data_IF_274773958722
#
_entry.id   IF_274773958722
#
_cell.length_a   1.000
_cell.length_b   1.000
_cell.length_c   1.000
_cell.angle_alpha   90.00
_cell.angle_beta   90.00
_cell.angle_gamma   90.00
#
_symmetry.space_group_name_H-M   'P 1'
#
loop_
_entity.id
_entity.type
_entity.pdbx_description
1 polymer ?
#
# COMPACT_ATOMS: atom_id res chain seq x y z
N UNK A 1 40.88 42.13 -22.66
CA UNK A 1 40.61 41.09 -22.63
C UNK A 1 39.17 41.00 -22.80
N UNK A 2 38.97 39.29 -23.80
CA UNK A 2 37.64 39.68 -24.04
C UNK A 2 36.82 38.87 -23.37
N UNK A 3 35.81 39.35 -22.37
CA UNK A 3 35.10 38.84 -21.71
C UNK A 3 34.82 37.43 -21.87
N UNK A 4 34.81 36.50 -20.39
CA UNK A 4 34.83 35.19 -20.50
C UNK A 4 33.25 34.66 -21.34
N UNK A 5 32.74 33.84 -22.17
CA UNK A 5 31.56 33.70 -22.61
C UNK A 5 30.42 33.56 -21.52
N UNK A 6 30.52 32.63 -20.71
CA UNK A 6 29.09 32.71 -19.91
C UNK A 6 29.40 33.93 -18.90
N UNK A 7 29.94 35.04 -18.81
CA UNK A 7 29.48 36.05 -18.15
C UNK A 7 28.86 36.80 -19.25
N UNK A 8 29.29 36.64 -20.60
CA UNK A 8 28.31 37.80 -21.38
C UNK A 8 27.06 37.04 -21.54
N UNK A 9 26.99 35.51 -21.65
CA UNK A 9 25.70 35.42 -21.72
C UNK A 9 24.39 35.62 -20.23
N UNK A 10 25.29 35.68 -19.12
CA UNK A 10 24.49 36.13 -18.23
C UNK A 10 24.01 37.23 -18.12
N UNK A 11 25.10 38.48 -18.32
CA UNK A 11 24.38 39.73 -18.72
C UNK A 11 23.63 39.97 -19.62
N UNK A 12 23.66 39.16 -20.92
CA UNK A 12 22.25 39.28 -21.88
C UNK A 12 21.54 38.48 -21.28
N UNK A 13 21.10 37.51 -20.54
CA UNK A 13 20.09 37.10 -20.10
C UNK A 13 19.87 38.30 -18.98
N UNK A 14 20.01 38.43 -18.18
CA UNK A 14 19.65 39.53 -16.76
C UNK A 14 19.23 40.87 -17.76
N UNK A 15 19.60 41.15 -18.54
CA UNK A 15 18.69 42.40 -19.55
C UNK A 15 17.77 41.96 -20.49
N UNK A 16 17.69 40.70 -20.16
CA UNK A 16 16.13 40.48 -20.85
C UNK A 16 16.24 39.80 -22.40
N UNK A 17 17.25 39.93 -22.77
CA UNK A 17 17.97 39.85 -24.22
C UNK A 17 17.69 38.15 -24.28
N UNK A 18 16.80 37.38 -23.85
CA UNK A 18 17.11 36.01 -23.72
C UNK A 18 17.84 35.08 -25.34
N UNK A 19 17.05 35.69 -26.31
CA UNK A 19 17.65 34.58 -27.41
C UNK A 19 18.91 34.79 -28.22
N UNK A 20 19.18 36.36 -27.62
CA UNK A 20 20.73 36.41 -28.08
C UNK A 20 21.88 35.96 -27.19
N UNK A 21 21.44 35.86 -25.76
CA UNK A 21 21.84 34.53 -24.85
C UNK A 21 22.28 33.66 -25.45
N UNK A 22 20.80 33.08 -25.67
CA UNK A 22 20.88 31.72 -26.37
C UNK A 22 21.86 31.28 -27.85
N UNK A 23 22.03 32.45 -28.48
CA UNK A 23 22.56 32.42 -29.87
C UNK A 23 24.38 31.99 -29.63
N UNK A 24 24.73 33.21 -28.23
CA UNK A 24 26.20 33.16 -28.20
C UNK A 24 26.18 32.19 -27.07
N UNK A 25 25.25 31.48 -26.48
CA UNK A 25 25.55 30.54 -25.46
C UNK A 25 25.97 29.27 -26.03
N UNK A 26 25.37 29.26 -26.67
CA UNK A 26 25.40 27.49 -27.67
C UNK A 26 26.71 27.91 -28.60
N UNK A 27 26.86 28.96 -29.45
CA UNK A 27 28.12 29.17 -30.38
C UNK A 27 29.03 28.74 -29.40
N UNK A 28 29.52 29.16 -28.32
CA UNK A 28 30.24 29.33 -27.73
C UNK A 28 30.64 27.88 -26.53
N UNK A 29 29.54 27.15 -26.50
CA UNK A 29 29.33 25.68 -25.91
C UNK A 29 30.11 24.73 -27.04
N UNK A 30 29.90 24.50 -27.84
CA UNK A 30 30.08 24.16 -29.50
C UNK A 30 32.06 24.42 -29.47
N UNK A 31 32.33 25.19 -29.02
CA UNK A 31 33.49 25.36 -29.01
C UNK A 31 34.58 24.70 -27.72
N UNK A 32 33.92 24.72 -26.72
CA UNK A 32 34.36 24.94 -24.94
C UNK A 32 32.81 23.45 -24.28
N UNK A 33 32.68 22.42 -25.01
CA UNK A 33 31.54 21.90 -24.38
C UNK A 33 31.79 20.90 -23.13
N UNK A 34 32.70 21.34 -22.71
CA UNK A 34 33.37 20.78 -21.38
C UNK A 34 32.99 21.64 -19.95
N UNK A 35 32.90 23.35 -20.23
CA UNK A 35 32.67 24.52 -19.84
C UNK A 35 31.29 24.49 -19.02
N UNK A 36 31.65 23.78 -17.29
CA UNK A 36 30.39 24.01 -16.75
C UNK A 36 30.18 25.22 -16.31
N UNK A 37 31.05 26.13 -15.80
CA UNK A 37 30.09 27.53 -15.87
C UNK A 37 29.45 27.64 -17.32
N UNK A 38 29.66 27.43 -18.16
CA UNK A 38 28.82 27.91 -19.44
C UNK A 38 27.46 26.88 -19.58
N UNK A 39 27.81 26.07 -19.17
CA UNK A 39 26.45 24.61 -19.33
C UNK A 39 25.86 25.50 -18.05
N UNK A 40 25.83 25.74 -17.20
CA UNK A 40 25.49 26.30 -16.21
C UNK A 40 24.41 27.67 -16.03
N UNK A 41 25.12 28.25 -17.07
CA UNK A 41 24.91 29.79 -17.52
C UNK A 41 23.55 29.67 -18.99
N UNK A 42 23.92 28.58 -19.73
CA UNK A 42 23.12 28.34 -20.33
C UNK A 42 21.61 27.46 -20.06
N UNK A 43 21.68 27.17 -18.93
CA UNK A 43 20.46 26.17 -18.23
C UNK A 43 19.68 27.50 -17.69
N UNK A 44 20.41 28.32 -16.95
CA UNK A 44 19.43 29.39 -16.57
C UNK A 44 19.27 30.34 -17.76
N UNK A 45 18.95 30.20 -18.74
CA UNK A 45 18.04 30.96 -20.13
C UNK A 45 17.07 30.02 -20.25
N UNK A 46 17.30 28.89 -20.19
CA UNK A 46 16.33 27.34 -20.39
C UNK A 46 15.09 27.79 -19.08
N UNK A 47 15.80 27.66 -18.41
CA UNK A 47 14.99 28.03 -17.09
C UNK A 47 13.78 29.19 -17.17
N UNK A 48 14.13 30.46 -17.74
CA UNK A 48 13.91 32.11 -17.62
C UNK A 48 12.46 31.26 -18.74
N UNK A 49 12.86 30.67 -19.87
CA UNK A 49 11.55 30.33 -20.58
C UNK A 49 11.03 29.89 -20.21
N UNK A 50 11.43 28.19 -19.50
CA UNK A 50 10.25 27.67 -19.08
C UNK A 50 9.29 27.99 -17.87
N UNK A 51 10.25 28.74 -17.48
CA UNK A 51 9.42 29.75 -15.65
C UNK A 51 8.08 30.89 -16.91
N UNK A 52 8.54 31.19 -17.93
CA UNK A 52 7.31 31.91 -18.69
C UNK A 52 6.33 31.18 -19.29
N UNK A 53 6.99 30.02 -19.67
CA UNK A 53 5.54 29.09 -20.19
C UNK A 53 4.60 28.45 -19.39
N UNK A 54 5.25 28.10 -17.95
CA UNK A 54 4.88 27.61 -17.08
C UNK A 54 3.87 28.49 -15.62
N UNK A 55 4.07 30.11 -16.12
CA UNK A 55 3.30 30.60 -15.88
C UNK A 55 1.79 31.12 -16.60
N UNK A 56 1.97 30.87 -18.07
CA UNK A 56 0.87 30.59 -18.70
C UNK A 56 -0.45 29.36 -18.12
N UNK A 57 0.99 28.58 -17.74
CA UNK A 57 -0.18 27.36 -17.86
C UNK A 57 -0.82 27.70 -15.92
N UNK A 58 -0.23 27.99 -15.33
CA UNK A 58 -0.53 28.18 -13.63
C UNK A 58 -2.02 29.34 -13.65
N UNK A 59 -1.86 30.27 -14.38
CA UNK A 59 -2.63 31.06 -14.83
C UNK A 59 -4.09 30.44 -15.56
N UNK A 60 -3.95 29.37 -16.23
CA UNK A 60 -4.87 29.08 -17.03
C UNK A 60 -5.50 28.16 -15.87
N UNK A 61 -4.54 27.26 -14.95
CA UNK A 61 -4.99 26.58 -14.08
C UNK A 61 -5.41 26.52 -12.80
N UNK A 62 -5.88 28.19 -12.51
CA UNK A 62 -5.89 28.69 -11.48
C UNK A 62 -7.27 28.48 -10.74
N UNK A 63 -8.21 29.04 -12.32
CA UNK A 63 -9.64 28.19 -12.35
C UNK A 63 -10.13 27.04 -12.25
N UNK A 64 -9.66 25.84 -12.75
CA UNK A 64 -9.75 24.81 -13.18
C UNK A 64 -9.23 23.62 -12.22
N UNK A 65 -7.73 23.86 -11.80
CA UNK A 65 -6.73 23.28 -10.98
C UNK A 65 -6.15 22.50 -12.49
N UNK A 66 -6.44 22.33 -13.36
CA UNK A 66 -5.71 21.46 -14.58
C UNK A 66 -4.44 22.36 -14.95
N UNK A 67 -3.40 21.62 -14.50
CA UNK A 67 -1.62 22.30 -15.22
C UNK A 67 -1.55 20.99 -15.99
N UNK A 68 -2.24 20.41 -16.78
CA UNK A 68 -1.69 19.46 -18.29
C UNK A 68 -1.38 20.44 -18.68
N UNK A 69 -0.07 20.06 -19.64
CA UNK A 69 0.25 21.30 -21.18
C UNK A 69 -0.79 21.35 -22.18
N UNK A 70 -1.00 21.97 -22.76
CA UNK A 70 -1.27 21.90 -24.05
C UNK A 70 -0.28 21.08 -25.31
N UNK A 71 -0.74 20.32 -25.91
CA UNK A 71 -0.12 19.56 -27.48
C UNK A 71 1.05 20.40 -27.41
N UNK A 72 0.66 21.82 -27.85
CA UNK A 72 2.19 22.64 -28.09
C UNK A 72 3.03 23.12 -27.13
N UNK A 73 2.38 23.77 -26.04
CA UNK A 73 2.68 23.75 -24.81
C UNK A 73 4.00 22.48 -24.51
N UNK A 74 3.69 21.23 -24.41
CA UNK A 74 4.16 20.26 -24.45
C UNK A 74 5.48 20.06 -25.12
N UNK A 75 5.12 19.96 -26.35
CA UNK A 75 6.53 19.80 -27.10
C UNK A 75 7.25 20.91 -26.61
N UNK A 76 7.27 22.65 -26.40
CA UNK A 76 8.04 23.62 -26.38
C UNK A 76 9.06 23.13 -24.74
N UNK A 77 8.16 22.74 -24.03
CA UNK A 77 8.93 22.43 -22.74
C UNK A 77 9.79 21.19 -22.82
N UNK A 78 9.19 20.06 -23.68
CA UNK A 78 10.30 18.96 -23.71
C UNK A 78 11.09 19.27 -24.25
N UNK A 79 11.15 19.93 -25.01
CA UNK A 79 12.34 20.29 -26.72
C UNK A 79 13.61 21.00 -25.43
N UNK A 80 13.39 21.97 -24.38
CA UNK A 80 14.18 22.64 -23.66
C UNK A 80 14.01 21.80 -22.66
N UNK A 81 13.45 20.93 -21.87
CA UNK A 81 13.84 20.20 -21.22
C UNK A 81 14.93 18.98 -21.62
N UNK A 82 15.37 18.16 -22.87
CA UNK A 82 15.56 17.74 -23.56
C UNK A 82 17.37 18.61 -23.32
N UNK A 83 16.97 19.43 -24.14
CA UNK A 83 18.20 20.67 -23.94
C UNK A 83 19.43 20.94 -22.17
N UNK A 84 18.33 20.69 -21.46
CA UNK A 84 18.96 20.80 -20.34
C UNK A 84 19.44 19.57 -19.61
N UNK A 85 19.17 18.51 -20.38
CA UNK A 85 19.35 16.99 -19.75
C UNK A 85 20.47 16.56 -20.42
N UNK A 86 20.90 17.41 -21.74
CA UNK A 86 21.86 17.36 -22.38
C UNK A 86 23.20 18.19 -22.31
N UNK A 87 22.70 19.06 -20.83
CA UNK A 87 23.72 20.02 -20.75
C UNK A 87 24.54 18.96 -19.77
N UNK A 88 24.36 17.94 -18.88
CA UNK A 88 25.34 17.14 -18.45
C UNK A 88 25.35 17.85 -16.71
N UNK A 89 24.47 18.95 -16.73
CA UNK A 89 25.02 19.59 -15.11
C UNK A 89 25.32 18.98 -14.15
N UNK A 90 26.55 19.05 -13.32
CA UNK A 90 26.74 18.72 -12.02
C UNK A 90 25.49 19.02 -11.01
N UNK A 91 25.32 18.19 -9.89
CA UNK A 91 24.41 17.69 -9.20
C UNK A 91 25.15 18.61 -7.66
N UNK A 92 24.30 18.99 -6.87
CA UNK A 92 24.89 19.81 -5.49
C UNK A 92 24.46 21.53 -5.81
N UNK A 93 24.10 22.17 -6.75
CA UNK A 93 23.58 23.56 -7.39
C UNK A 93 22.25 23.52 -6.95
N UNK A 94 21.90 24.87 -7.35
CA UNK A 94 20.02 25.15 -7.45
C UNK A 94 19.49 24.82 -8.06
N UNK A 95 20.33 24.17 -9.74
CA UNK A 95 19.60 24.35 -10.85
C UNK A 95 18.87 22.99 -10.58
N UNK A 96 18.64 21.50 -10.55
CA UNK A 96 17.43 20.62 -10.34
C UNK A 96 16.50 21.41 -9.35
N UNK A 97 17.17 22.06 -8.15
CA UNK A 97 16.33 22.03 -7.54
C UNK A 97 14.85 22.84 -7.52
N UNK A 98 14.92 23.94 -8.10
CA UNK A 98 14.94 25.49 -8.91
C UNK A 98 13.96 24.68 -10.39
N UNK A 99 14.26 23.78 -10.57
CA UNK A 99 13.97 23.25 -11.96
C UNK A 99 12.33 22.31 -11.38
N UNK A 100 12.69 21.53 -10.07
CA UNK A 100 11.44 20.57 -9.63
C UNK A 100 10.94 21.37 -8.71
N UNK A 101 11.04 22.36 -8.10
CA UNK A 101 9.91 23.37 -7.87
C UNK A 101 9.07 23.96 -8.61
N UNK A 102 9.81 24.20 -10.23
CA UNK A 102 9.03 25.30 -11.20
C UNK A 102 7.73 23.85 -11.81
N UNK A 103 8.35 22.82 -11.81
CA UNK A 103 7.37 21.82 -12.35
C UNK A 103 6.50 20.94 -11.00
N UNK A 104 6.76 21.49 -10.00
CA UNK A 104 5.96 20.28 -8.93
C UNK A 104 4.46 20.40 -8.90
N UNK A 105 3.88 21.12 -9.94
CA UNK A 105 2.31 20.62 -10.05
C UNK A 105 1.96 19.71 -11.68
N UNK A 106 3.47 19.13 -12.06
CA UNK A 106 2.60 19.08 -13.76
C UNK A 106 4.06 18.36 -14.35
N UNK A 107 4.83 17.71 -12.93
CA UNK A 107 6.29 17.10 -13.91
C UNK A 107 6.02 15.79 -14.43
N UNK A 108 4.88 15.28 -13.92
CA UNK A 108 4.04 13.80 -14.26
C UNK A 108 4.25 13.92 -15.88
N UNK A 109 3.76 15.33 -16.58
CA UNK A 109 3.60 15.38 -17.82
C UNK A 109 4.76 15.31 -19.01
N UNK A 110 6.05 15.10 -18.44
CA UNK A 110 7.33 15.25 -18.89
C UNK A 110 8.05 14.27 -18.83
N UNK A 111 8.53 13.38 -19.87
CA UNK A 111 9.17 12.28 -20.03
C UNK A 111 10.78 12.65 -19.40
N UNK A 112 11.62 13.74 -20.58
CA UNK A 112 12.86 13.91 -19.80
C UNK A 112 13.07 14.65 -18.36
N UNK A 113 11.72 14.86 -17.91
CA UNK A 113 12.43 15.34 -16.48
C UNK A 113 11.83 14.34 -15.83
N UNK A 114 11.27 13.28 -16.27
CA UNK A 114 10.85 11.65 -15.51
C UNK A 114 12.40 10.87 -15.21
N UNK A 115 12.67 10.77 -16.42
CA UNK A 115 13.79 10.19 -16.61
C UNK A 115 15.26 10.75 -16.08
N UNK A 116 15.03 11.87 -16.17
CA UNK A 116 16.12 13.10 -15.17
C UNK A 116 16.45 12.52 -13.78
N UNK A 117 14.94 12.61 -12.85
CA UNK A 117 14.73 12.64 -11.83
C UNK A 117 14.97 10.90 -11.36
N UNK A 118 14.64 10.14 -12.29
CA UNK A 118 14.76 8.47 -12.12
C UNK A 118 16.56 7.94 -12.27
N UNK A 119 17.18 8.52 -12.96
CA UNK A 119 18.97 8.44 -13.12
C UNK A 119 19.31 9.23 -12.18
N UNK A 120 19.45 10.29 -11.51
CA UNK A 120 19.98 11.08 -10.63
C UNK A 120 19.18 10.66 -9.16
N UNK A 121 18.22 10.68 -8.85
CA UNK A 121 17.90 10.02 -7.77
C UNK A 121 17.44 11.17 -6.65
N UNK A 122 17.86 10.77 -5.28
CA UNK A 122 18.35 10.95 -4.27
C UNK A 122 18.85 12.45 -4.22
N UNK A 123 20.41 12.58 -5.70
CA UNK A 123 21.56 13.42 -5.54
C UNK A 123 20.80 15.20 -6.15
N UNK A 124 19.71 15.01 -6.37
CA UNK A 124 19.12 16.33 -7.11
C UNK A 124 17.98 16.91 -5.41
N UNK A 125 18.39 15.87 -4.61
CA UNK A 125 17.20 16.59 -3.42
C UNK A 125 18.35 17.37 -1.92
N UNK A 126 18.22 18.38 -2.04
CA UNK A 126 18.90 18.78 -1.03
C UNK A 126 17.91 18.78 0.46
N UNK A 127 18.71 18.68 1.50
CA UNK A 127 18.05 18.83 2.81
C UNK A 127 16.92 19.86 3.01
N UNK A 128 16.46 20.48 2.41
CA UNK A 128 15.49 21.47 2.62
C UNK A 128 14.32 20.86 1.72
N UNK A 129 14.78 20.30 0.63
CA UNK A 129 13.38 19.48 -0.43
C UNK A 129 13.60 17.84 0.40
N UNK A 130 13.80 17.90 1.12
CA UNK A 130 13.21 16.64 2.22
C UNK A 130 12.84 16.90 3.72
N UNK A 131 12.40 18.24 3.59
CA UNK A 131 11.05 18.68 4.62
C UNK A 131 10.08 19.21 4.19
N UNK A 132 8.71 18.43 5.03
CA UNK A 132 7.57 19.13 4.19
C UNK A 132 7.59 20.90 5.27
N UNK A 133 6.71 21.61 5.03
CA UNK A 133 7.29 22.86 4.93
C UNK A 133 5.11 23.54 5.34
N UNK A 134 5.23 24.42 6.99
CA UNK A 134 4.08 24.99 6.67
C UNK A 134 3.80 26.56 5.78
N UNK A 135 2.38 25.88 5.07
CA UNK A 135 2.10 27.10 4.63
C UNK A 135 0.83 27.80 5.49
N UNK A 136 -0.18 28.83 4.68
CA UNK A 136 -1.24 29.46 5.48
C UNK A 136 -2.53 28.08 5.38
N UNK A 137 -2.77 27.19 4.55
CA UNK A 137 -3.93 26.27 4.37
C UNK A 137 -3.20 24.63 5.26
N UNK A 138 -2.20 24.88 6.42
CA UNK A 138 -1.35 23.70 6.78
C UNK A 138 -0.38 22.95 5.86
N UNK A 139 0.00 22.24 6.40
CA UNK A 139 1.49 21.37 5.85
C UNK A 139 1.27 20.91 4.41
N UNK A 140 2.32 21.48 3.90
CA UNK A 140 2.53 21.04 2.22
C UNK A 140 3.29 19.76 2.33
N UNK A 141 3.78 18.77 1.70
CA UNK A 141 5.01 17.69 1.42
C UNK A 141 5.88 18.55 1.04
N UNK A 142 7.14 17.35 0.85
CA UNK A 142 8.37 17.33 0.57
C UNK A 142 8.24 17.66 -0.75
N UNK A 143 9.12 18.93 -1.33
CA UNK A 143 9.82 19.07 -2.71
C UNK A 143 9.99 17.10 -3.24
N UNK A 144 10.43 16.14 -2.66
CA UNK A 144 11.48 14.66 -2.28
C UNK A 144 9.92 13.97 -2.54
N UNK A 145 8.74 14.51 -1.64
CA UNK A 145 7.37 13.34 -1.53
C UNK A 145 6.96 13.82 -2.85
N UNK A 146 6.32 15.17 -3.11
CA UNK A 146 5.90 15.58 -4.35
C UNK A 146 6.17 15.12 -5.21
N UNK A 147 7.15 15.33 -5.86
CA UNK A 147 8.04 14.79 -7.15
C UNK A 147 8.18 13.13 -7.46
N UNK A 148 8.09 12.32 -6.61
CA UNK A 148 8.37 10.90 -6.52
C UNK A 148 7.00 10.67 -6.52
N UNK A 149 5.82 11.37 -5.86
CA UNK A 149 4.35 11.11 -6.58
C UNK A 149 3.79 11.33 -8.18
N UNK A 150 4.40 12.39 -8.64
CA UNK A 150 4.06 12.92 -9.96
C UNK A 150 4.53 11.85 -10.57
N UNK A 151 6.20 11.18 -10.24
CA UNK A 151 6.25 9.78 -11.10
C UNK A 151 5.76 9.23 -10.97
N UNK A 152 5.19 8.81 -10.33
CA UNK A 152 4.23 7.37 -9.82
C UNK A 152 2.70 7.43 -10.72
N UNK A 153 2.58 8.57 -10.96
CA UNK A 153 1.28 9.23 -11.82
C UNK A 153 1.58 8.68 -12.84
N UNK A 154 3.14 9.74 -13.22
CA UNK A 154 3.02 9.14 -14.97
C UNK A 154 3.56 7.81 -15.31
N UNK A 155 4.38 6.96 -14.25
CA UNK A 155 4.53 5.93 -14.42
C UNK A 155 2.71 5.18 -14.65
N UNK A 156 2.08 5.17 -13.79
CA UNK A 156 0.69 4.60 -13.58
C UNK A 156 -0.28 4.66 -15.24
N UNK A 157 0.21 6.29 -15.59
CA UNK A 157 -0.38 6.64 -16.82
C UNK A 157 0.17 6.44 -18.39
N UNK A 158 1.66 6.38 -18.05
CA UNK A 158 2.53 5.76 -19.30
C UNK A 158 4.14 5.27 -19.34
N UNK A 159 3.72 4.43 -18.80
CA UNK A 159 5.19 3.35 -18.12
C UNK A 159 5.62 2.92 -19.92
N UNK A 160 4.06 2.49 -20.53
CA UNK A 160 4.48 2.18 -22.13
C UNK A 160 4.98 2.62 -23.12
N UNK A 161 4.36 3.84 -23.07
CA UNK A 161 4.97 5.27 -23.84
C UNK A 161 6.13 5.73 -23.80
N UNK A 162 6.32 5.80 -22.27
CA UNK A 162 7.71 6.08 -22.00
C UNK A 162 8.73 5.24 -21.67
N UNK A 163 8.54 4.13 -21.49
CA UNK A 163 9.39 2.66 -21.12
C UNK A 163 10.12 2.95 -19.81
N UNK A 164 9.27 4.05 -18.95
CA UNK A 164 9.19 4.22 -17.53
C UNK A 164 9.83 2.60 -16.57
N UNK A 165 10.66 2.34 -16.37
CA UNK A 165 11.21 1.38 -15.62
C UNK A 165 10.52 0.82 -14.35
N UNK A 166 9.45 0.11 -13.65
CA UNK A 166 9.24 -0.24 -12.49
C UNK A 166 10.05 -0.19 -11.26
N UNK A 167 11.50 -1.11 -11.56
CA UNK A 167 12.14 -1.01 -10.66
C UNK A 167 12.97 0.27 -9.84
N UNK A 168 12.80 1.17 -10.85
CA UNK A 168 14.10 2.55 -10.98
C UNK A 168 12.78 3.56 -9.89
N UNK A 169 11.72 3.49 -10.56
CA UNK A 169 10.63 4.06 -9.44
C UNK A 169 10.30 3.85 -8.27
N UNK A 170 10.48 1.82 -7.86
CA UNK A 170 10.70 1.39 -6.34
C UNK A 170 11.55 1.99 -5.69
N UNK A 171 12.85 1.95 -6.20
CA UNK A 171 14.36 2.20 -5.73
C UNK A 171 14.30 3.88 -5.36
N UNK A 172 13.48 4.61 -6.24
CA UNK A 172 12.86 6.55 -5.69
C UNK A 172 11.94 6.21 -4.39
N UNK A 173 11.11 5.59 -4.51
CA UNK A 173 10.19 5.28 -3.74
C UNK A 173 11.13 4.89 -2.25
N UNK A 174 11.44 3.98 -2.70
CA UNK A 174 12.54 3.97 -1.04
C UNK A 174 14.00 4.44 -0.69
N UNK A 175 14.30 5.22 -1.74
CA UNK A 175 15.05 6.45 -1.03
C UNK A 175 14.19 7.47 -0.51
N UNK A 176 13.06 8.28 -1.18
CA UNK A 176 12.25 8.99 -0.59
C UNK A 176 11.62 8.79 0.94
N UNK A 177 10.96 7.32 0.90
CA UNK A 177 10.57 7.02 2.30
C UNK A 177 12.06 6.53 3.32
N UNK A 178 13.45 6.48 2.84
CA UNK A 178 14.10 6.52 4.18
C UNK A 178 14.84 8.22 4.34
N UNK A 179 14.46 8.87 3.36
CA UNK A 179 15.25 10.46 3.29
C UNK A 179 13.93 11.22 3.79
N UNK A 180 12.91 11.52 3.51
CA UNK A 180 11.97 12.36 3.37
C UNK A 180 11.51 12.69 4.44
N UNK A 181 11.33 13.72 5.72
CA UNK A 181 10.85 14.09 6.78
C UNK A 181 9.42 14.31 6.79
N UNK A 182 8.60 14.08 5.33
CA UNK A 182 7.28 13.82 5.74
C UNK A 182 6.64 12.92 6.98
N UNK A 183 6.09 12.95 7.65
CA UNK A 183 5.33 12.39 8.38
C UNK A 183 3.72 12.39 8.37
N UNK A 184 2.93 13.06 7.91
CA UNK A 184 1.57 13.19 7.34
C UNK A 184 1.30 12.64 6.33
N UNK A 185 2.15 13.15 5.22
CA UNK A 185 2.08 13.04 3.97
C UNK A 185 2.82 11.67 3.48
N UNK A 186 3.40 11.18 3.91
CA UNK A 186 3.90 9.75 3.70
C UNK A 186 3.20 8.67 2.98
N UNK A 187 2.18 8.62 4.06
CA UNK A 187 0.90 7.47 3.44
C UNK A 187 0.19 7.81 2.51
N UNK A 188 0.56 8.77 1.77
CA UNK A 188 -0.06 8.98 -0.10
C UNK A 188 1.31 7.98 -0.63
N UNK A 189 2.49 8.00 -0.37
CA UNK A 189 3.31 7.54 -0.72
C UNK A 189 3.37 6.00 -1.14
N UNK A 190 2.61 5.25 0.35
CA UNK A 190 2.62 3.80 0.01
C UNK A 190 1.41 3.73 -0.59
N UNK A 191 0.16 4.80 -0.62
CA UNK A 191 -1.16 4.51 -1.17
C UNK A 191 -0.45 4.83 -3.36
N UNK A 192 0.40 5.74 -3.57
CA UNK A 192 0.97 5.54 -4.92
C UNK A 192 1.62 4.01 -5.06
N UNK A 193 2.13 4.06 -4.24
CA UNK A 193 3.43 2.67 -4.83
C UNK A 193 2.14 1.27 -4.78
N UNK A 194 1.35 1.19 -3.72
CA UNK A 194 0.86 0.49 -4.07
C UNK A 194 -0.55 -0.29 -5.11
N UNK A 195 -1.07 1.46 -6.05
CA UNK A 195 -1.49 1.46 -7.14
C UNK A 195 -0.43 0.78 -8.14
N UNK A 196 0.96 1.22 -8.27
CA UNK A 196 2.11 0.91 -8.53
C UNK A 196 1.94 -0.77 -9.27
N UNK A 197 1.75 -1.51 -7.83
CA UNK A 197 2.03 -3.01 -7.79
C UNK A 197 0.56 -3.40 -7.87
N UNK A 198 -0.33 -2.90 -8.01
CA UNK A 198 -1.93 -3.67 -8.62
C UNK A 198 -1.86 -3.72 -10.14
N UNK A 199 -1.58 -2.76 -10.97
CA UNK A 199 -1.06 -2.48 -12.28
C UNK A 199 0.26 -3.49 -12.65
N UNK A 200 1.13 -3.79 -12.06
CA UNK A 200 2.23 -4.85 -12.09
C UNK A 200 1.30 -6.03 -11.67
N UNK A 201 0.61 -6.36 -11.30
CA UNK A 201 0.12 -7.70 -10.60
C UNK A 201 0.58 -8.23 -9.71
N UNK A 202 1.30 -7.02 -8.82
CA UNK A 202 2.04 -7.93 -7.31
C UNK A 202 1.09 -7.58 -6.14
N UNK A 203 -0.28 -8.32 -6.14
CA UNK A 203 -1.09 -7.91 -5.11
C UNK A 203 -0.84 -8.03 -4.19
N UNK A 204 -0.38 -8.69 -3.31
CA UNK A 204 0.07 -9.26 -2.07
C UNK A 204 0.90 -7.97 -1.44
N UNK A 205 1.83 -7.79 -2.55
CA UNK A 205 2.59 -5.87 -2.19
C UNK A 205 1.80 -4.89 -2.11
N UNK A 206 0.47 -4.86 -2.90
CA UNK A 206 -0.22 -3.62 -2.24
C UNK A 206 -0.74 -3.99 -1.10
N UNK A 207 -1.58 -5.46 -1.08
CA UNK A 207 -2.02 -5.10 0.02
C UNK A 207 -1.02 -4.94 1.66
N UNK A 208 -0.05 -5.33 1.44
CA UNK A 208 0.80 -4.99 2.42
C UNK A 208 1.17 -3.24 2.95
N UNK A 209 0.99 -2.60 1.63
CA UNK A 209 1.14 -1.13 1.92
C UNK A 209 -0.82 -0.48 2.27
N UNK A 210 -1.39 -1.45 1.74
CA UNK A 210 -2.86 -0.63 1.89
C UNK A 210 -3.40 -1.13 3.11
N UNK A 211 -3.21 -2.50 3.88
CA UNK A 211 -3.94 -2.76 5.02
C UNK A 211 -3.33 -2.01 6.35
N UNK A 212 -2.14 -1.34 6.68
CA UNK A 212 -1.98 -0.62 7.67
C UNK A 212 -2.55 0.51 7.57
N UNK A 213 -2.84 1.16 5.93
CA UNK A 213 -3.54 2.46 5.77
C UNK A 213 -4.92 2.12 5.98
N UNK A 214 -5.59 1.43 6.02
CA UNK A 214 -7.17 0.96 5.68
C UNK A 214 -7.32 1.07 7.82
N UNK A 215 -6.55 0.37 8.16
CA UNK A 215 -6.89 0.55 9.73
C UNK A 215 -7.07 1.61 10.42
N UNK A 216 -6.13 2.60 9.81
CA UNK A 216 -6.30 4.02 10.44
C UNK A 216 -7.11 4.62 9.68
N UNK A 217 -7.49 4.40 8.41
CA UNK A 217 -8.88 5.17 7.53
C UNK A 217 -10.02 4.91 7.29
N UNK A 218 -10.33 3.83 8.11
CA UNK A 218 -11.78 3.02 8.43
C UNK A 218 -12.94 3.47 7.86
N UNK A 219 -12.64 4.72 8.14
CA UNK A 219 -13.97 5.64 7.61
C UNK A 219 -14.10 6.35 6.77
N UNK A 220 -12.77 6.35 5.83
CA UNK A 220 -12.59 7.39 4.31
C UNK A 220 -12.94 6.00 3.51
N UNK A 221 -13.81 6.45 2.42
CA UNK A 221 -14.29 5.59 1.62
C UNK A 221 -13.20 4.84 0.85
N UNK A 222 -12.64 6.05 0.30
CA UNK A 222 -11.28 5.64 -0.48
C UNK A 222 -10.16 4.35 0.17
N UNK A 223 -9.92 4.63 1.02
CA UNK A 223 -9.13 3.44 1.77
C UNK A 223 -9.31 2.21 1.00
N UNK A 224 -10.93 2.12 1.61
CA UNK A 224 -11.49 0.49 1.58
C UNK A 224 -11.74 -0.20 -0.27
N UNK A 225 -11.81 1.38 -1.18
CA UNK A 225 -11.50 1.35 -2.58
C UNK A 225 -10.48 0.59 -3.09
N UNK A 226 -9.08 0.74 -2.33
CA UNK A 226 -7.41 1.05 -2.26
C UNK A 226 -7.56 -0.90 -1.93
N UNK A 227 -7.77 -1.06 -1.27
CA UNK A 227 -8.38 -2.53 -0.75
C UNK A 227 -8.93 -3.28 -1.44
N UNK A 228 -10.50 -3.03 -2.22
CA UNK A 228 -10.80 -3.38 -3.04
C UNK A 228 -9.97 -3.78 -4.82
N UNK A 229 -9.75 -2.64 -4.90
CA UNK A 229 -8.50 -2.57 -6.23
C UNK A 229 -7.86 -3.88 -6.20
N UNK A 230 -7.26 -4.31 -4.68
CA UNK A 230 -6.13 -5.23 -5.11
C UNK A 230 -6.36 -6.68 -4.90
N UNK A 231 -7.98 -7.28 -4.76
CA UNK A 231 -8.54 -8.35 -5.33
C UNK A 231 -9.58 -8.35 -6.21
N UNK A 232 -8.93 -7.17 -7.17
CA UNK A 232 -10.53 -7.12 -8.66
C UNK A 232 -10.09 -8.28 -9.09
N UNK A 233 -9.04 -8.46 -9.68
CA UNK A 233 -8.48 -9.70 -10.44
C UNK A 233 -8.34 -11.38 -9.70
N UNK A 234 -8.11 -11.27 -8.34
CA UNK A 234 -7.88 -12.34 -8.26
C UNK A 234 -9.05 -13.21 -6.93
N UNK A 235 -10.24 -12.57 -6.41
CA UNK A 235 -11.05 -12.02 -5.63
C UNK A 235 -12.21 -11.56 -5.68
N UNK A 236 -12.80 -11.86 -6.85
CA UNK A 236 -13.77 -10.76 -7.36
C UNK A 236 -14.70 -10.32 -6.08
N UNK A 237 -15.26 -11.31 -5.49
CA UNK A 237 -16.24 -11.27 -4.90
C UNK A 237 -15.90 -10.28 -3.33
N UNK A 238 -14.53 -10.36 -2.65
CA UNK A 238 -14.21 -10.26 -1.97
C UNK A 238 -13.68 -8.35 -2.37
N UNK A 239 -13.48 -8.42 -3.54
CA UNK A 239 -13.55 -6.69 -3.91
C UNK A 239 -14.52 -5.74 -4.12
N UNK A 240 -15.79 -6.72 -4.91
CA UNK A 240 -17.25 -6.42 -4.74
C UNK A 240 -17.17 -5.97 -3.48
N UNK A 241 -17.33 -6.73 -2.08
CA UNK A 241 -17.40 -6.69 -0.94
C UNK A 241 -16.98 -5.54 -0.05
N UNK A 242 -15.61 -4.92 -0.78
CA UNK A 242 -14.69 -3.54 -0.16
C UNK A 242 -15.12 -2.71 -1.04
N UNK A 243 -15.52 -2.49 -2.13
CA UNK A 243 -16.29 -1.47 -2.82
C UNK A 243 -17.42 -1.22 -2.46
N UNK A 244 -18.68 -2.45 -2.08
CA UNK A 244 -20.01 -1.59 -1.32
C UNK A 244 -19.06 -1.18 -0.37
N UNK A 245 -18.66 -1.63 0.75
CA UNK A 245 -18.19 -1.53 1.68
C UNK A 245 -17.36 0.14 2.06
N UNK A 246 -16.83 0.97 0.95
CA UNK A 246 -16.07 2.00 1.17
C UNK A 246 -17.56 2.49 0.00
N UNK A 247 -18.30 2.21 -0.50
CA UNK A 247 -19.58 3.54 -1.05
C UNK A 247 -20.48 3.58 -0.36
N UNK A 248 -20.63 2.89 0.97
CA UNK A 248 -21.65 2.62 1.97
C UNK A 248 -20.96 3.57 3.34
N UNK A 249 -19.24 3.70 3.23
CA UNK A 249 -18.87 4.18 4.41
C UNK A 249 -18.77 5.99 3.97
N UNK A 250 -18.75 6.21 2.74
CA UNK A 250 -18.93 7.42 2.53
C UNK A 250 -20.12 8.52 3.25
N UNK A 251 -19.79 9.63 3.56
CA UNK A 251 -20.60 10.54 4.15
C UNK A 251 -21.67 11.25 2.74
N UNK A 252 -20.33 11.81 1.89
CA UNK A 252 -21.75 12.13 0.74
C UNK A 252 -21.29 10.85 -0.76
N UNK A 253 -22.24 11.27 -1.87
CA UNK A 253 -21.99 10.21 -2.94
C UNK A 253 -20.47 10.93 -3.55
N UNK A 254 -19.97 12.15 -3.69
CA UNK A 254 -18.96 12.57 -4.32
C UNK A 254 -18.10 12.15 -3.87
N UNK A 255 -17.39 11.33 -2.50
CA UNK A 255 -16.38 10.38 -2.34
C UNK A 255 -16.39 9.27 -2.84
N UNK A 256 -17.64 8.73 -2.96
CA UNK A 256 -17.64 7.45 -3.87
C UNK A 256 -17.68 7.03 -5.15
N UNK A 257 -17.75 8.44 -6.19
CA UNK A 257 -17.66 8.46 -6.96
C UNK A 257 -16.82 6.99 -8.44
N UNK A 258 -15.69 7.46 -7.43
CA UNK A 258 -14.52 6.29 -8.19
C UNK A 258 -15.06 5.30 -8.03
N UNK A 259 -15.66 4.92 -6.41
CA UNK A 259 -16.26 3.30 -6.65
C UNK A 259 -16.83 2.96 -6.86
N UNK A 260 -18.04 3.97 -7.27
CA UNK A 260 -19.01 3.27 -8.08
C UNK A 260 -18.86 2.94 -9.48
N UNK A 261 -17.78 4.08 -10.29
CA UNK A 261 -17.09 3.71 -11.47
C UNK A 261 -16.45 2.13 -11.13
N UNK A 262 -16.13 1.90 -10.42
CA UNK A 262 -15.28 0.67 -10.30
C UNK A 262 -15.44 -0.09 -9.88
N UNK A 263 -16.57 -0.38 -9.40
CA UNK A 263 -17.23 -2.01 -9.10
C UNK A 263 -18.06 -2.17 -9.88
N UNK A 264 -18.65 -1.65 -10.81
CA UNK A 264 -19.38 -1.32 -12.04
C UNK A 264 -19.21 -2.72 -13.34
N UNK A 265 -17.53 -3.29 -13.50
CA UNK A 265 -17.16 -4.60 -14.36
C UNK A 265 -17.11 -5.59 -13.31
N UNK A 266 -17.65 -5.54 -11.77
CA UNK A 266 -18.06 -6.78 -11.10
C UNK A 266 -19.13 -7.13 -11.23
N UNK A 267 -19.92 -6.47 -10.91
CA UNK A 267 -21.50 -6.36 -11.03
C UNK A 267 -21.65 -6.93 -12.63
N UNK A 268 -21.27 -6.59 -13.53
CA UNK A 268 -21.73 -6.91 -15.20
C UNK A 268 -20.70 -8.38 -15.39
N UNK A 269 -19.56 -8.88 -14.77
CA UNK A 269 -19.29 -9.88 -14.36
C UNK A 269 -20.11 -11.24 -13.85
N UNK A 270 -20.88 -10.61 -13.19
CA UNK A 270 -22.27 -11.37 -12.25
C UNK A 270 -23.42 -11.20 -13.27
N UNK A 271 -23.41 -10.60 -14.01
CA UNK A 271 -24.64 -10.42 -14.95
C UNK A 271 -25.58 -9.71 -14.16
N UNK A 272 -25.32 -8.92 -13.01
CA UNK A 272 -25.90 -7.91 -12.33
C UNK A 272 -26.00 -6.76 -13.18
N UNK A 273 -26.28 -6.59 -14.13
CA UNK A 273 -26.47 -5.32 -15.01
C UNK A 273 -27.56 -4.62 -14.45
N UNK A 274 -28.25 -4.52 -13.92
CA UNK A 274 -29.48 -3.56 -13.08
C UNK A 274 -28.58 -2.40 -11.74
N UNK A 275 -27.62 -4.11 -11.33
CA UNK A 275 -26.93 -2.96 -10.04
C UNK A 275 -26.02 -2.35 -10.68
N UNK A 276 -24.99 -2.41 -11.44
CA UNK A 276 -24.11 -1.47 -12.59
C UNK A 276 -24.96 0.09 -12.96
N UNK A 277 -26.33 -0.06 -13.64
CA UNK A 277 -27.06 0.74 -13.93
C UNK A 277 -27.13 2.02 -13.11
N UNK A 278 -27.31 0.94 -11.58
CA UNK A 278 -27.84 1.58 -10.40
C UNK A 278 -26.30 2.44 -9.62
N UNK A 279 -25.54 2.29 -10.18
CA UNK A 279 -24.34 2.76 -9.88
C UNK A 279 -23.26 3.99 -11.08
N UNK A 280 -23.73 3.50 -12.34
CA UNK A 280 -23.95 4.39 -13.07
C UNK A 280 -24.23 5.76 -12.93
N UNK A 281 -25.92 5.30 -13.07
CA UNK A 281 -26.97 6.43 -12.67
C UNK A 281 -26.65 7.64 -11.75
N UNK A 282 -26.64 6.68 -10.49
CA UNK A 282 -25.93 7.66 -8.92
C UNK A 282 -24.96 8.62 -9.68
N UNK A 283 -23.92 7.86 -9.59
CA UNK A 283 -22.83 8.85 -10.22
C UNK A 283 -22.94 9.84 -11.14
N UNK A 284 -23.50 9.70 -12.05
CA UNK A 284 -24.05 10.65 -13.01
C UNK A 284 -24.42 11.97 -12.45
N UNK A 285 -25.80 11.72 -11.61
CA UNK A 285 -26.72 12.39 -10.97
C UNK A 285 -26.13 12.97 -10.07
N UNK A 286 -24.99 12.74 -9.65
CA UNK A 286 -24.11 13.35 -8.02
C UNK A 286 -22.94 14.56 -9.34
N UNK A 287 -22.79 14.49 -10.14
CA UNK A 287 -21.89 15.33 -11.10
C UNK A 287 -22.96 16.23 -11.91
N UNK A 288 -24.33 16.01 -12.16
CA UNK A 288 -25.29 16.71 -12.76
C UNK A 288 -25.81 17.82 -11.46
N UNK A 289 -25.83 16.95 -9.96
CA UNK A 289 -26.33 18.01 -9.08
C UNK A 289 -25.09 19.06 -8.51
N UNK A 290 -24.35 18.73 -8.85
CA UNK A 290 -22.85 19.77 -8.31
C UNK A 290 -22.33 20.64 -9.90
N UNK A 291 -23.43 20.70 -10.92
CA UNK A 291 -23.33 21.63 -12.01
C UNK A 291 -22.08 21.07 -13.17
N UNK A 292 -21.24 19.87 -12.23
CA UNK A 292 -20.37 19.45 -13.05
C UNK A 292 -20.28 19.35 -14.55
N UNK A 293 -19.43 19.13 -15.27
CA UNK A 293 -19.72 18.10 -16.72
C UNK A 293 -19.17 16.85 -16.04
N UNK A 294 -19.68 16.03 -16.72
CA UNK A 294 -19.51 14.33 -16.74
C UNK A 294 -18.37 14.04 -17.07
N UNK A 295 -17.59 13.08 -17.03
CA UNK A 295 -16.21 12.45 -17.33
C UNK A 295 -16.49 11.73 -18.17
N UNK A 296 -15.50 11.72 -19.02
CA UNK A 296 -15.94 10.64 -20.60
C UNK A 296 -16.02 9.65 -20.22
N UNK A 297 -15.89 9.02 -19.03
CA UNK A 297 -15.61 7.85 -18.95
C UNK A 297 -16.75 7.16 -18.51
N UNK A 298 -17.81 7.87 -17.36
CA UNK A 298 -19.11 7.43 -17.51
C UNK A 298 -19.90 8.11 -18.60
N UNK A 299 -19.77 8.85 -19.33
CA UNK A 299 -20.62 8.62 -20.74
C UNK A 299 -20.30 7.86 -21.40
N UNK A 300 -19.02 6.91 -21.83
CA UNK A 300 -18.66 5.85 -22.71
C UNK A 300 -19.56 4.58 -21.76
N UNK A 301 -20.31 4.20 -20.48
CA UNK A 301 -20.57 3.91 -19.32
C UNK A 301 -22.69 3.77 -19.81
N UNK A 302 -22.81 4.96 -20.22
CA UNK A 302 -24.30 5.35 -20.15
C UNK A 302 -24.44 4.87 -21.33
N UNK A 303 -23.44 5.13 -23.04
CA UNK A 303 -23.86 4.54 -24.44
C UNK A 303 -23.56 3.07 -24.39
N UNK A 304 -23.20 2.35 -23.33
CA UNK A 304 -23.37 0.76 -23.27
C UNK A 304 -24.71 0.27 -23.39
N UNK A 305 -24.70 -0.70 -24.35
CA UNK A 305 -26.28 -1.81 -24.25
C UNK A 305 -27.04 -2.53 -23.13
N UNK A 306 -25.71 -1.89 -21.97
CA UNK A 306 -26.42 -2.77 -20.93
C UNK A 306 -26.71 -2.06 -19.37
N UNK A 307 -26.89 -0.62 -20.06
CA UNK A 307 -26.84 0.60 -19.39
C UNK A 307 -28.38 0.69 -19.61
N UNK A 308 -29.49 0.72 -18.14
CA UNK A 308 -31.05 0.85 -18.32
C UNK A 308 -31.17 2.01 -17.27
N UNK A 309 -31.76 3.12 -17.90
CA UNK A 309 -31.94 5.13 -16.58
C UNK A 309 -33.64 4.28 -16.43
N UNK A 310 -34.07 3.68 -16.81
CA UNK A 310 -35.48 3.15 -15.39
C UNK A 310 -35.10 2.44 -14.43
N UNK A 311 -34.03 1.90 -13.51
CA UNK A 311 -33.77 1.70 -12.65
C UNK A 311 -33.57 2.21 -11.51
N UNK A 312 -34.77 2.07 -10.61
CA UNK A 312 -34.73 2.50 -9.04
C UNK A 312 -33.01 2.34 -8.43
N UNK A 313 -32.57 3.20 -8.17
CA UNK A 313 -31.03 3.59 -7.61
C UNK A 313 -31.68 3.79 -5.99
N UNK A 314 -32.74 3.81 -5.81
CA UNK A 314 -32.97 3.72 -4.23
C UNK A 314 -32.73 2.57 -3.14
N UNK A 315 -32.89 1.15 -4.62
CA UNK A 315 -32.33 0.22 -3.88
C UNK A 315 -31.02 -0.26 -3.64
N UNK A 316 -29.84 0.96 -4.56
CA UNK A 316 -28.52 0.54 -4.17
C UNK A 316 -28.20 0.24 -3.14
N UNK A 317 -28.48 1.22 -2.02
CA UNK A 317 -27.72 1.44 -0.88
C UNK A 317 -28.25 0.14 0.27
N UNK A 318 -29.60 -0.04 0.05
CA UNK A 318 -29.87 -1.59 0.60
C UNK A 318 -28.84 -2.43 0.42
N UNK A 319 -28.84 -2.92 -0.82
CA UNK A 319 -27.72 -4.01 -1.72
C UNK A 319 -26.30 -4.04 -0.97
N UNK A 320 -26.19 -2.92 -1.18
CA UNK A 320 -24.53 -2.36 -1.20
C UNK A 320 -24.36 -2.81 0.60
N UNK A 321 -25.47 -2.40 1.83
CA UNK A 321 -25.19 -2.30 2.83
C UNK A 321 -24.84 -4.00 3.34
N UNK A 322 -25.74 -4.69 1.83
CA UNK A 322 -26.10 -6.38 2.38
C UNK A 322 -24.15 -6.70 2.02
N UNK A 323 -23.73 -6.95 1.21
CA UNK A 323 -23.05 -7.37 0.24
C UNK A 323 -21.24 -7.02 1.17
N UNK A 324 -21.75 -5.77 1.71
CA UNK A 324 -20.45 -5.34 2.59
C UNK A 324 -20.78 -6.23 4.44
N UNK A 325 -21.33 -6.69 4.59
CA UNK A 325 -21.25 -7.43 5.75
C UNK A 325 -20.03 -8.42 5.64
N UNK A 326 -19.47 -8.48 6.81
CA UNK A 326 -17.91 -9.06 7.18
C UNK A 326 -16.60 -8.24 6.71
N UNK A 327 -16.80 -7.28 5.99
CA UNK A 327 -15.69 -6.27 5.23
C UNK A 327 -14.55 -5.91 6.26
N UNK A 328 -14.78 -5.37 7.63
CA UNK A 328 -14.16 -5.24 8.69
C UNK A 328 -13.12 -6.75 9.07
N UNK A 329 -13.82 -7.71 9.07
CA UNK A 329 -12.89 -8.85 9.12
C UNK A 329 -11.53 -9.48 8.57
N UNK A 330 -11.86 -8.76 7.51
CA UNK A 330 -10.67 -8.59 6.59
C UNK A 330 -9.31 -7.39 6.53
N UNK A 331 -9.97 -6.80 7.96
CA UNK A 331 -8.64 -5.50 8.51
C UNK A 331 -7.31 -6.05 8.65
N UNK A 332 -7.30 -7.33 8.86
CA UNK A 332 -5.77 -7.95 8.91
C UNK A 332 -4.98 -8.58 7.85
N UNK A 333 -6.29 -8.62 6.36
CA UNK A 333 -5.79 -9.16 5.49
C UNK A 333 -6.00 -10.51 4.97
N UNK A 334 -5.81 -11.36 4.50
CA UNK A 334 -6.35 -12.93 3.97
C UNK A 334 -5.68 -13.15 5.33
N UNK A 335 -7.00 -14.09 5.69
CA UNK A 335 -7.39 -15.08 6.64
C UNK A 335 -7.28 -16.28 6.51
N UNK A 336 -6.13 -17.50 7.17
CA UNK A 336 -6.39 -18.70 6.99
C UNK A 336 -7.39 -19.45 8.42
N UNK A 337 -7.18 -20.21 8.36
CA UNK A 337 -7.71 -21.49 9.52
C UNK A 337 -6.79 -22.15 9.81
N UNK A 338 -6.15 -22.29 11.18
CA UNK A 338 -5.40 -23.37 11.54
C UNK A 338 -5.73 -23.86 12.74
N UNK A 339 -6.23 -25.44 12.86
CA UNK A 339 -6.40 -26.29 14.13
C UNK A 339 -5.35 -26.51 14.61
N UNK A 340 -5.62 -26.38 16.08
CA UNK A 340 -4.79 -26.69 17.28
C UNK A 340 -5.15 -27.20 18.27
N UNK A 341 -4.27 -27.25 19.36
CA UNK A 341 -4.00 -27.64 20.60
C UNK A 341 -3.99 -26.70 21.60
N UNK A 342 -4.79 -26.57 22.21
CA UNK A 342 -3.83 -25.91 23.47
C UNK A 342 -2.96 -26.25 24.40
N UNK A 343 -1.84 -26.35 24.01
CA UNK A 343 -0.70 -26.47 24.80
C UNK A 343 -0.45 -26.31 26.16
N UNK A 344 -0.20 -24.84 26.50
CA UNK A 344 -0.26 -24.27 27.56
C UNK A 344 -1.46 -23.31 28.05
N UNK A 345 -1.69 -23.06 29.52
CA UNK A 345 -2.37 -21.93 29.63
C UNK A 345 -0.97 -20.86 30.04
N UNK A 346 -1.32 -19.46 29.91
CA UNK A 346 -0.02 -18.56 30.54
C UNK A 346 -0.38 -18.41 32.07
N UNK A 347 0.80 -18.07 32.43
CA UNK A 347 0.61 -18.17 34.17
C UNK A 347 -0.02 -16.71 34.68
N UNK A 348 0.18 -15.92 33.59
CA UNK A 348 -0.91 -14.72 33.71
C UNK A 348 -2.65 -14.70 33.56
N UNK A 349 -2.90 -15.58 32.86
CA UNK A 349 -4.72 -15.76 32.95
C UNK A 349 -5.07 -15.21 31.24
N UNK A 350 -3.91 -14.48 31.21
CA UNK A 350 -4.21 -13.29 30.19
C UNK A 350 -4.01 -14.25 28.41
N UNK A 351 -3.19 -15.07 27.90
CA UNK A 351 -3.81 -15.91 27.10
C UNK A 351 -3.18 -17.07 27.36
N UNK A 352 -3.13 -17.98 26.33
CA UNK A 352 -2.49 -19.41 26.09
C UNK A 352 -2.00 -19.23 25.08
N UNK A 353 -0.91 -21.25 25.18
CA UNK A 353 -0.46 -21.32 23.64
C UNK A 353 -1.13 -22.13 22.88
N UNK A 354 -1.16 -22.00 21.76
CA UNK A 354 -1.98 -23.25 20.79
C UNK A 354 -1.02 -23.83 19.76
N UNK A 355 -0.58 -25.30 19.96
CA UNK A 355 0.26 -25.86 19.29
C UNK A 355 -0.67 -26.25 17.81
N UNK A 356 0.12 -25.95 16.63
CA UNK A 356 -0.40 -26.47 15.50
C UNK A 356 0.26 -27.76 14.58
N UNK A 357 1.67 -27.53 14.94
CA UNK A 357 2.56 -28.56 14.84
C UNK A 357 4.08 -28.20 15.24
N UNK A 358 4.72 -29.23 14.89
CA UNK A 358 6.27 -28.86 15.29
C UNK A 358 6.73 -27.43 15.33
N UNK A 359 6.48 -27.12 14.48
CA UNK A 359 7.11 -25.91 13.89
C UNK A 359 6.40 -24.84 14.23
N UNK A 360 5.21 -24.57 14.41
CA UNK A 360 4.16 -23.59 14.73
C UNK A 360 3.54 -23.89 16.07
N UNK A 361 4.08 -22.89 17.26
CA UNK A 361 3.31 -22.59 18.12
C UNK A 361 2.58 -20.91 18.71
N UNK A 362 1.38 -21.08 18.60
CA UNK A 362 0.39 -19.84 18.05
C UNK A 362 -0.04 -19.12 19.71
N UNK A 363 0.26 -17.91 19.94
CA UNK A 363 0.35 -17.57 21.25
C UNK A 363 -1.19 -16.46 21.35
N UNK A 364 -2.08 -16.74 22.00
CA UNK A 364 -3.52 -16.51 21.87
C UNK A 364 -3.98 -15.81 23.08
N UNK A 365 -4.55 -14.31 22.94
CA UNK A 365 -5.28 -13.70 23.99
C UNK A 365 -6.20 -14.34 24.67
N UNK A 366 -6.98 -14.48 25.98
CA UNK A 366 -7.64 -15.07 26.13
C UNK A 366 -9.19 -14.17 26.12
N UNK A 367 -9.00 -13.25 25.04
CA UNK A 367 -10.26 -11.99 25.06
C UNK A 367 -10.70 -12.93 23.58
N UNK A 368 -10.19 -13.25 22.54
CA UNK A 368 -10.01 -13.69 21.16
C UNK A 368 -10.77 -14.99 21.18
N UNK A 369 -10.61 -15.88 22.45
CA UNK A 369 -11.46 -16.70 22.86
C UNK A 369 -13.28 -16.84 22.64
N UNK A 370 -13.70 -17.60 21.82
CA UNK A 370 -15.39 -17.35 21.48
C UNK A 370 -16.26 -18.22 22.40
N UNK A 371 -15.99 -18.97 23.23
CA UNK A 371 -16.49 -19.74 23.95
C UNK A 371 -16.93 -19.37 25.33
N UNK A 372 -18.41 -19.96 25.77
CA UNK A 372 -18.49 -19.34 27.23
C UNK A 372 -17.50 -20.23 28.42
N UNK A 373 -17.43 -21.47 27.89
CA UNK A 373 -16.17 -22.45 28.90
C UNK A 373 -14.65 -21.98 28.58
N UNK A 374 -14.21 -21.63 29.69
CA UNK A 374 -12.57 -21.08 29.67
C UNK A 374 -11.80 -22.16 29.55
N UNK A 375 -10.99 -22.13 28.32
CA UNK A 375 -10.15 -22.50 27.57
C UNK A 375 -8.84 -23.76 28.49
N UNK A 376 -9.18 -24.82 28.34
CA UNK A 376 -7.90 -25.65 29.20
C UNK A 376 -7.08 -26.22 28.30
N UNK A 377 -5.72 -26.55 29.17
CA UNK A 377 -4.91 -27.16 28.00
C UNK A 377 -5.97 -28.98 27.47
N UNK A 378 -5.43 -29.11 26.53
CA UNK A 378 -5.72 -30.11 25.67
C UNK A 378 -7.32 -30.01 24.80
N UNK A 379 -7.84 -29.21 25.08
CA UNK A 379 -8.99 -28.46 24.13
C UNK A 379 -8.42 -28.54 22.41
N UNK A 380 -9.05 -28.59 21.94
CA UNK A 380 -8.66 -28.69 20.40
C UNK A 380 -9.80 -27.33 20.06
N UNK A 381 -9.16 -26.26 18.90
CA UNK A 381 -9.09 -25.12 18.51
C UNK A 381 -9.05 -24.87 17.67
N UNK A 382 -10.34 -23.90 16.49
CA UNK A 382 -9.62 -23.32 15.12
C UNK A 382 -9.20 -22.12 15.27
N UNK A 383 -8.30 -21.69 14.91
CA UNK A 383 -7.94 -20.63 14.65
C UNK A 383 -8.13 -20.03 13.61
N UNK A 384 -9.07 -18.71 13.34
CA UNK A 384 -8.74 -17.61 12.69
C UNK A 384 -7.31 -16.83 12.24
N UNK A 385 -6.31 -16.75 11.38
CA UNK A 385 -5.31 -15.92 11.80
C UNK A 385 -4.85 -15.21 10.70
N UNK A 386 -4.46 -14.05 10.45
CA UNK A 386 -3.75 -13.27 9.47
C UNK A 386 -2.41 -13.90 8.63
N UNK A 387 -2.61 -13.70 7.29
CA UNK A 387 -1.47 -14.18 6.85
C UNK A 387 -0.49 -13.19 6.21
N UNK A 388 0.61 -13.50 6.82
CA UNK A 388 1.96 -12.70 6.79
C UNK A 388 2.95 -12.90 7.71
N UNK A 389 4.37 -11.73 7.70
CA UNK A 389 5.65 -12.48 8.48
C UNK A 389 4.66 -12.42 9.95
N UNK A 390 4.01 -11.76 10.52
CA UNK A 390 3.71 -11.72 11.80
C UNK A 390 2.07 -12.07 12.02
N UNK A 391 1.93 -13.18 12.28
CA UNK A 391 0.75 -14.08 12.82
C UNK A 391 -0.13 -13.04 13.43
N UNK A 392 -1.66 -12.49 13.44
CA UNK A 392 -2.43 -12.34 14.39
C UNK A 392 -3.46 -13.27 14.49
N UNK A 393 -4.37 -13.67 15.47
CA UNK A 393 -5.38 -14.33 15.94
C UNK A 393 -6.18 -13.28 15.84
N UNK A 394 -7.39 -13.56 14.97
CA UNK A 394 -8.22 -12.98 14.75
C UNK A 394 -9.49 -13.42 15.75
N UNK A 395 -9.63 -14.82 15.26
CA UNK A 395 -10.61 -15.51 16.80
C UNK A 395 -10.32 -16.86 16.66
N UNK A 396 -10.57 -17.49 17.92
CA UNK A 396 -10.48 -19.16 18.38
C UNK A 396 -11.56 -19.19 18.95
N UNK A 397 -12.12 -20.74 17.84
CA UNK A 397 -13.27 -21.53 18.34
C UNK A 397 -12.95 -22.83 18.97
N UNK A 398 -13.40 -23.13 19.95
CA UNK A 398 -13.60 -24.67 20.61
C UNK A 398 -14.14 -25.40 19.05
N UNK A 399 -13.43 -26.52 18.80
CA UNK A 399 -14.40 -27.31 18.01
C UNK A 399 -14.15 -29.01 18.37
N UNK A 400 -14.35 -29.48 17.92
CA UNK A 400 -14.82 -31.53 17.76
C UNK A 400 -12.79 -31.53 17.93
N UNK A 401 -12.92 -32.49 18.18
CA UNK A 401 -11.68 -33.54 18.11
C UNK A 401 -11.46 -33.54 16.34
N UNK A 402 -10.33 -33.19 16.10
CA UNK A 402 -9.30 -33.75 14.60
C UNK A 402 -7.91 -34.08 14.81
N UNK A 403 -7.88 -34.55 13.54
CA UNK A 403 -6.52 -34.98 13.50
C UNK A 403 -5.88 -33.63 13.17
N UNK A 404 -4.72 -33.98 14.38
CA UNK A 404 -3.65 -32.74 14.06
C UNK A 404 -2.20 -33.16 14.04
N UNK A 405 -1.33 -32.56 12.82
CA UNK A 405 0.00 -33.00 12.69
C UNK A 405 0.94 -33.20 13.60
N UNK A 406 1.67 -33.73 14.12
CA UNK A 406 2.23 -33.46 15.55
C UNK A 406 1.88 -33.95 16.73
N UNK A 407 0.70 -34.45 17.00
CA UNK A 407 -0.56 -34.47 17.66
C UNK A 407 -0.58 -35.88 18.17
N UNK A 408 -0.32 -36.91 18.95
CA UNK A 408 -0.35 -38.04 19.42
C UNK A 408 -1.16 -38.40 20.37
N UNK A 409 -1.43 -39.73 21.53
CA UNK A 409 -1.88 -40.52 22.10
C UNK A 409 -0.83 -41.49 22.52
N UNK A 410 -0.56 -41.56 24.02
CA UNK A 410 0.20 -42.99 24.02
C UNK A 410 -0.83 -43.21 25.58
N UNK A 411 -0.62 -44.30 25.98
CA UNK A 411 -1.26 -45.05 26.96
C UNK A 411 -0.08 -46.07 28.05
N UNK A 412 -0.27 -45.52 29.07
CA UNK A 412 0.78 -46.74 29.74
C UNK A 412 0.75 -46.03 31.51
N UNK A 413 2.03 -46.29 32.08
CA UNK A 413 2.38 -46.46 33.69
C UNK A 413 3.25 -44.92 33.54
N UNK A 414 2.35 -44.18 34.50
CA UNK A 414 2.57 -43.13 34.82
C UNK A 414 4.07 -42.87 35.74
N UNK A 415 5.30 -42.83 35.59
CA UNK A 415 6.40 -42.88 36.08
C UNK A 415 6.54 -41.53 36.73
N UNK A 416 7.07 -41.26 38.07
CA UNK A 416 6.70 -39.69 38.97
C UNK A 416 8.64 -39.66 39.19
N UNK A 417 9.38 -38.87 38.88
CA UNK A 417 11.00 -38.33 39.21
C UNK A 417 10.76 -37.58 40.30
N UNK A 418 11.49 -37.86 41.34
CA UNK A 418 12.05 -36.87 42.24
C UNK A 418 11.84 -35.36 42.08
N UNK A 419 11.94 -34.88 40.94
CA UNK A 419 11.83 -33.40 40.56
C UNK A 419 10.38 -33.24 40.20
N UNK A 420 9.39 -34.00 40.54
CA UNK A 420 8.21 -33.69 39.93
C UNK A 420 7.56 -33.76 38.81
N UNK A 421 8.33 -34.05 37.89
CA UNK A 421 7.98 -34.21 36.22
C UNK A 421 7.65 -35.83 36.19
N UNK A 422 7.46 -35.69 35.24
CA UNK A 422 7.33 -38.01 35.07
C UNK A 422 7.15 -38.13 33.83
N UNK A 423 7.08 -39.48 33.29
CA UNK A 423 7.30 -39.92 32.26
C UNK A 423 6.05 -41.50 31.68
N UNK A 424 5.44 -41.11 30.80
CA UNK A 424 4.83 -42.39 30.01
C UNK A 424 5.42 -43.22 28.64
N UNK A 425 5.98 -43.79 28.82
CA UNK A 425 6.55 -44.16 27.83
C UNK A 425 7.55 -43.46 27.21
N UNK A 426 8.03 -42.76 26.61
CA UNK A 426 9.08 -41.86 26.18
C UNK A 426 8.32 -40.48 26.13
N UNK A 427 7.57 -40.23 26.78
CA UNK A 427 6.79 -38.96 27.19
C UNK A 427 6.81 -38.37 28.02
N UNK A 428 7.66 -36.65 28.19
CA UNK A 428 7.52 -36.50 28.98
C UNK A 428 6.32 -35.56 29.40
N UNK A 429 6.47 -35.46 31.03
CA UNK A 429 5.17 -35.07 31.61
C UNK A 429 5.36 -33.94 31.87
N UNK A 430 5.20 -32.71 32.33
CA UNK A 430 5.37 -31.57 33.17
C UNK A 430 4.68 -31.60 34.21
N UNK A 431 5.75 -31.01 35.58
CA UNK A 431 4.71 -31.25 36.90
C UNK A 431 3.59 -30.76 36.98
N UNK A 432 3.12 -29.26 36.38
CA UNK A 432 1.70 -29.06 36.52
C UNK A 432 0.55 -29.62 36.04
N UNK A 433 0.65 -30.78 35.07
CA UNK A 433 0.07 -31.92 34.47
C UNK A 433 -0.35 -32.78 35.56
N UNK A 434 0.78 -33.01 36.33
CA UNK A 434 0.60 -34.08 37.53
C UNK A 434 -0.12 -34.26 38.56
N UNK A 435 -0.92 -33.15 39.01
CA UNK A 435 -1.71 -32.48 40.12
C UNK A 435 -2.72 -33.21 40.45
N UNK A 436 -2.91 -34.12 40.84
CA UNK A 436 -3.61 -35.23 42.06
C UNK A 436 -3.70 -36.57 41.62
N UNK A 437 -2.24 -36.88 40.85
CA UNK A 437 -1.94 -38.02 39.97
C UNK A 437 -1.25 -38.81 40.66
N UNK A 438 -1.71 -39.62 41.12
CA UNK A 438 -0.46 -40.85 41.71
C UNK A 438 0.36 -41.51 40.65
N UNK A 439 1.43 -41.74 41.50
CA UNK A 439 2.97 -42.47 40.36
C UNK A 439 2.08 -43.82 40.43
N UNK A 440 2.47 -44.16 39.44
CA UNK A 440 2.14 -45.83 38.82
C UNK A 440 0.82 -46.10 38.40
N UNK A 441 0.18 -44.74 38.33
CA UNK A 441 -1.43 -44.88 37.60
C UNK A 441 -1.32 -45.00 36.24
N UNK A 442 -2.30 -45.65 35.89
CA UNK A 442 -2.40 -46.47 34.27
C UNK A 442 -3.24 -45.31 33.69
N UNK A 443 -2.45 -44.25 32.62
CA UNK A 443 -3.25 -43.29 32.30
C UNK A 443 -3.23 -43.47 30.29
N UNK A 444 -3.46 -42.14 29.86
CA UNK A 444 -3.49 -41.70 28.66
C UNK A 444 -3.53 -40.56 28.65
N UNK A 445 -2.53 -40.36 27.67
CA UNK A 445 -1.28 -38.79 27.80
C UNK A 445 -1.80 -38.80 26.30
N UNK A 446 -2.24 -37.00 26.11
CA UNK A 446 -1.71 -36.96 24.65
C UNK A 446 -0.45 -35.87 24.91
N UNK A 447 0.00 -35.91 23.73
CA UNK A 447 0.94 -35.32 23.34
C UNK A 447 1.54 -34.71 22.18
N UNK A 448 2.31 -34.03 22.00
CA UNK A 448 2.80 -32.99 21.07
C UNK A 448 4.22 -33.09 21.08
N UNK A 449 4.54 -33.04 19.86
CA UNK A 449 6.24 -32.82 19.42
C UNK A 449 6.78 -31.71 19.27
N UNK A 450 7.55 -31.09 20.11
CA UNK A 450 8.10 -30.04 20.98
C UNK A 450 9.55 -30.39 20.94
N UNK A 451 10.02 -28.95 20.85
CA UNK A 451 11.44 -28.82 20.90
C UNK A 451 12.47 -29.02 22.34
N UNK A 452 12.84 -29.87 22.71
CA UNK A 452 13.75 -30.14 23.89
C UNK A 452 15.05 -29.23 23.75
N UNK A 453 14.71 -28.23 24.62
CA UNK A 453 15.87 -27.40 24.70
C UNK A 453 17.56 -28.09 25.71
N UNK A 454 16.90 -29.17 25.98
CA UNK A 454 18.04 -29.89 26.94
C UNK A 454 18.83 -31.12 25.87
N UNK A 455 17.85 -31.73 25.47
CA UNK A 455 18.28 -32.81 23.82
C UNK A 455 18.59 -32.08 22.75
N UNK A 456 18.22 -30.74 22.64
CA UNK A 456 18.22 -29.99 21.50
C UNK A 456 17.96 -31.04 20.22
N UNK A 457 16.42 -31.25 20.41
CA UNK A 457 16.26 -32.23 19.37
C UNK A 457 14.45 -32.37 19.70
N UNK A 458 13.51 -32.85 18.67
CA UNK A 458 12.03 -32.76 18.75
C UNK A 458 11.83 -34.31 19.79
N UNK A 459 11.09 -33.92 21.04
CA UNK A 459 10.38 -34.90 21.49
C UNK A 459 9.08 -34.49 22.52
N UNK A 460 8.67 -35.98 22.74
CA UNK A 460 6.94 -36.01 22.83
C UNK A 460 7.04 -35.59 24.21
N UNK A 461 6.38 -34.44 24.46
CA UNK A 461 5.65 -33.54 25.62
C UNK A 461 4.17 -33.79 25.79
N UNK A 462 3.91 -34.48 26.69
CA UNK A 462 2.22 -33.94 27.33
C UNK A 462 1.82 -32.68 27.22
N UNK A 463 0.58 -32.66 27.11
CA UNK A 463 -0.42 -31.63 27.01
C UNK A 463 -1.50 -31.63 28.01
N UNK A 464 -2.40 -33.09 27.99
CA UNK A 464 -3.22 -33.09 29.03
C UNK A 464 -2.82 -35.11 29.49
N UNK A 465 -3.75 -35.10 30.19
CA UNK A 465 -3.44 -36.57 30.87
C UNK A 465 -4.95 -36.68 31.95
N UNK A 466 -5.13 -38.33 31.43
CA UNK A 466 -6.58 -38.91 32.16
C UNK A 466 -6.04 -40.11 32.74
N UNK A 467 -6.70 -40.27 33.87
CA UNK A 467 -6.11 -41.80 34.76
C UNK A 467 -7.14 -42.74 34.28
N UNK A 468 -7.05 -43.68 33.56
CA UNK A 468 -8.04 -45.09 32.93
C UNK A 468 -8.74 -45.35 34.18
N UNK A 469 -10.03 -45.16 34.87
CA UNK A 469 -10.60 -45.77 35.61
C UNK A 469 -10.71 -47.10 34.73
N UNK A 470 -10.50 -48.16 35.28
CA UNK A 470 -10.93 -49.38 35.01
C UNK A 470 -12.35 -49.41 35.83
#
# INVERSE_FOLDING_TARGET
MNEQPFRTVNNLRKSGKLQEAWNVGFAALEQTPQDNYLKGSLFWICYEYLKQMQEKIASRASNSGNFRPSDFEFEQIENLLQTIVGLEIPTGGLEYKMLLVQFRRNLEWFPSLINMVLDKQASIFDDESKQPYQAEKGEVPSLMLTITRQIASAWLRARDNWQIGLQQVMSLMMLTRSQAKDTKHIIWLDYDQAKCFIVAGNYDKARELILPILRKKQRESWAWGALAATYQKEKPDLAMMFFAKGITSANEVTFALKLLQGIVPLFLGKGQSDKASMCVKLAVSAYQENGWKVKPELERLQSQQWYDTSVDESQLMPFLKSISKGATDHLHGPLQSLNGVIESIHRSGKGFNVFVNKSSLISVRMGVHQGKVKPKAGDYVDLLVSQGEKIEVISCKSINKVEIKDVSFTEGELRIAPKGFGFVNDTFVPPYILDGIENQSQVKVMQVLSWDKTKSRYSQKAVSIKVDNV
#
